data_IF_410616198106
#
_entry.id   IF_410616198106
#
_cell.length_a   1.000
_cell.length_b   1.000
_cell.length_c   1.000
_cell.angle_alpha   90.00
_cell.angle_beta   90.00
_cell.angle_gamma   90.00
#
_symmetry.space_group_name_H-M   'P 1'
#
loop_
_entity.id
_entity.type
_entity.pdbx_description
1 polymer ?
#
# COMPACT_ATOMS: atom_id res chain seq x y z
N UNK A 1 51.46 -2.77 -16.89
CA UNK A 1 50.63 -1.79 -16.26
C UNK A 1 48.99 -1.35 -16.38
N UNK A 2 47.88 -3.02 -16.58
CA UNK A 2 46.39 -2.71 -16.89
C UNK A 2 46.07 -3.67 -16.32
N UNK A 3 45.96 -4.31 -15.82
CA UNK A 3 45.78 -5.80 -14.85
C UNK A 3 45.14 -5.40 -13.43
N UNK A 4 45.07 -4.75 -13.08
CA UNK A 4 45.14 -4.48 -11.16
C UNK A 4 44.36 -3.65 -11.57
N UNK A 5 43.44 -2.41 -12.32
CA UNK A 5 42.32 -2.29 -11.94
C UNK A 5 40.63 -3.08 -12.25
N UNK A 6 40.93 -4.29 -12.49
CA UNK A 6 39.19 -5.21 -12.92
C UNK A 6 38.98 -5.91 -11.33
N UNK A 7 39.85 -5.86 -10.54
CA UNK A 7 39.71 -6.84 -9.12
C UNK A 7 39.04 -5.92 -7.90
N UNK A 8 39.42 -4.41 -8.09
CA UNK A 8 38.55 -3.99 -7.13
C UNK A 8 36.95 -3.75 -7.83
N UNK A 9 36.75 -3.56 -8.54
CA UNK A 9 34.63 -3.46 -8.71
C UNK A 9 34.01 -4.78 -8.51
N UNK A 10 34.49 -5.74 -8.73
CA UNK A 10 33.75 -7.27 -7.89
C UNK A 10 33.27 -6.98 -7.20
N UNK A 11 34.04 -6.89 -5.92
CA UNK A 11 33.17 -7.13 -4.60
C UNK A 11 32.25 -5.77 -4.50
N UNK A 12 32.06 -4.70 -4.61
CA UNK A 12 31.78 -3.64 -5.02
C UNK A 12 29.65 -3.55 -5.68
N UNK A 13 30.03 -4.76 -6.53
CA UNK A 13 29.23 -5.26 -7.35
C UNK A 13 28.22 -6.12 -6.48
N UNK A 14 28.71 -6.97 -5.83
CA UNK A 14 28.14 -8.13 -5.19
C UNK A 14 27.85 -7.43 -3.59
N UNK A 15 27.89 -6.27 -2.95
CA UNK A 15 27.08 -5.95 -1.94
C UNK A 15 26.31 -5.28 -2.45
N UNK A 16 25.41 -4.80 -3.39
CA UNK A 16 24.18 -3.86 -3.82
C UNK A 16 23.49 -5.74 -4.20
N UNK A 17 24.05 -7.00 -4.65
CA UNK A 17 22.75 -7.85 -5.24
C UNK A 17 22.30 -8.39 -3.65
N UNK A 18 23.43 -8.51 -2.43
CA UNK A 18 22.81 -8.70 -0.81
C UNK A 18 21.84 -8.06 -0.88
N UNK A 19 21.80 -6.55 -0.66
CA UNK A 19 21.03 -5.86 -0.03
C UNK A 19 19.54 -5.52 -0.45
N UNK A 20 19.53 -5.48 -2.24
CA UNK A 20 18.59 -5.88 -2.68
C UNK A 20 17.57 -6.50 -2.28
N UNK A 21 18.07 -8.06 -2.18
CA UNK A 21 17.73 -9.48 -2.04
C UNK A 21 17.12 -9.63 -0.80
N UNK A 22 17.63 -8.83 0.52
CA UNK A 22 17.14 -8.73 1.70
C UNK A 22 15.97 -7.70 2.13
N UNK A 23 16.25 -6.88 1.19
CA UNK A 23 15.08 -5.57 1.17
C UNK A 23 13.80 -6.49 0.48
N UNK A 24 13.78 -6.72 -0.64
CA UNK A 24 12.65 -7.81 -0.86
C UNK A 24 12.00 -8.85 0.10
N UNK A 25 12.81 -9.82 0.14
CA UNK A 25 12.52 -10.88 1.43
C UNK A 25 11.66 -10.39 2.42
N UNK A 26 12.30 -8.68 3.61
CA UNK A 26 11.91 -8.24 4.46
C UNK A 26 10.22 -7.72 3.62
N UNK A 27 10.58 -7.28 2.14
CA UNK A 27 9.31 -6.77 1.88
C UNK A 27 7.92 -7.84 1.59
N UNK A 28 8.06 -8.70 1.35
CA UNK A 28 7.44 -10.51 1.35
C UNK A 28 6.86 -10.81 2.55
N UNK A 29 7.74 -10.81 3.64
CA UNK A 29 7.77 -10.99 4.61
C UNK A 29 6.22 -10.12 4.99
N UNK A 30 6.82 -8.86 5.66
CA UNK A 30 5.63 -7.65 5.74
C UNK A 30 4.19 -8.02 4.74
N UNK A 31 4.50 -8.16 3.63
CA UNK A 31 2.83 -8.35 3.18
C UNK A 31 2.20 -9.28 3.67
N UNK A 32 2.38 -10.36 4.09
CA UNK A 32 2.32 -11.75 4.40
C UNK A 32 1.85 -11.14 5.83
N UNK A 33 2.08 -10.66 7.16
CA UNK A 33 2.16 -10.43 8.17
C UNK A 33 1.00 -9.23 7.99
N UNK A 34 0.89 -8.37 7.58
CA UNK A 34 0.00 -7.22 7.24
C UNK A 34 -1.45 -8.36 6.85
N UNK A 35 -1.29 -8.89 5.82
CA UNK A 35 -2.46 -9.94 5.00
C UNK A 35 -3.52 -10.66 6.63
N UNK A 36 -2.40 -10.99 6.99
CA UNK A 36 -2.72 -12.18 7.79
C UNK A 36 -3.39 -11.54 9.50
N UNK A 37 -2.78 -10.33 9.41
CA UNK A 37 -3.53 -9.50 10.83
C UNK A 37 -4.55 -8.84 10.28
N UNK A 38 -4.85 -8.57 9.04
CA UNK A 38 -6.30 -7.88 8.80
C UNK A 38 -7.35 -9.44 9.09
N UNK A 39 -6.89 -10.56 7.92
CA UNK A 39 -7.65 -11.64 7.83
C UNK A 39 -8.50 -12.05 9.30
N UNK A 40 -7.36 -11.77 10.62
CA UNK A 40 -7.66 -12.30 11.75
C UNK A 40 -8.35 -11.29 12.39
N UNK A 41 -8.74 -9.81 11.71
CA UNK A 41 -8.63 -8.32 12.60
C UNK A 41 -8.09 -8.17 13.99
N UNK A 42 -6.54 -8.45 13.68
CA UNK A 42 -5.81 -8.34 15.18
C UNK A 42 -4.87 -6.79 14.89
N UNK A 43 -6.14 -6.39 15.55
CA UNK A 43 -5.50 -4.54 15.53
C UNK A 43 -3.90 -4.35 16.18
N UNK A 44 -3.55 -5.21 17.95
CA UNK A 44 -2.10 -5.63 17.57
C UNK A 44 -0.98 -5.53 16.87
N UNK A 45 -1.14 -6.80 15.84
CA UNK A 45 -0.33 -7.14 15.04
C UNK A 45 -0.50 -6.21 13.74
N UNK A 46 -1.65 -5.70 13.33
CA UNK A 46 -1.29 -4.40 12.10
C UNK A 46 -0.91 -3.53 12.70
N UNK A 47 -1.25 -2.81 14.08
CA UNK A 47 -0.46 -1.44 14.95
C UNK A 47 1.10 -1.58 14.83
N UNK A 48 1.77 -2.94 14.84
CA UNK A 48 3.25 -2.94 14.72
C UNK A 48 3.53 -2.97 13.57
N UNK A 49 2.64 -2.67 12.67
CA UNK A 49 3.54 -1.98 11.11
C UNK A 49 3.11 -1.11 10.82
N UNK A 50 2.60 0.16 11.52
CA UNK A 50 2.23 1.73 11.11
C UNK A 50 3.21 2.13 11.66
N UNK A 51 3.68 3.05 10.99
CA UNK A 51 4.75 4.15 11.84
C UNK A 51 4.14 4.98 12.28
N UNK A 52 5.08 5.16 13.61
CA UNK A 52 4.32 6.10 14.85
C UNK A 52 4.37 7.44 14.15
N UNK A 53 5.34 7.62 13.64
CA UNK A 53 5.25 9.46 12.73
C UNK A 53 3.89 9.76 12.12
N UNK A 54 4.07 8.54 10.75
CA UNK A 54 3.37 8.78 9.77
C UNK A 54 1.79 8.58 9.80
N UNK A 55 1.83 7.31 10.46
CA UNK A 55 0.53 6.79 10.95
C UNK A 55 -0.12 6.27 9.78
N UNK A 56 -1.28 5.35 9.65
CA UNK A 56 -2.24 4.92 8.35
C UNK A 56 -2.88 5.67 7.92
N UNK A 57 -3.12 6.20 6.51
CA UNK A 57 -4.12 6.28 5.54
C UNK A 57 -5.08 6.11 4.77
N UNK A 58 -6.06 6.52 5.13
CA UNK A 58 -7.66 5.15 4.39
C UNK A 58 -7.59 6.16 2.95
N UNK A 59 -7.89 5.32 2.03
CA UNK A 59 -8.48 5.98 0.55
C UNK A 59 -9.91 5.69 0.92
N UNK A 60 -11.11 6.47 0.88
CA UNK A 60 -12.51 6.15 0.83
C UNK A 60 -13.23 6.95 -0.23
N UNK A 61 -14.28 6.85 -0.61
CA UNK A 61 -15.34 7.67 -1.28
C UNK A 61 -16.83 8.23 -0.67
N UNK A 62 -16.75 9.64 -0.11
CA UNK A 62 -17.59 9.60 0.35
C UNK A 62 -18.60 10.60 -0.66
N UNK A 63 -19.66 10.07 -1.26
CA UNK A 63 -20.35 10.64 -2.49
C UNK A 63 -19.53 10.76 -3.55
N UNK A 64 -19.14 12.17 -4.22
CA UNK A 64 -18.36 12.08 -5.35
C UNK A 64 -17.05 12.43 -5.57
N UNK A 65 -16.49 12.38 -4.51
CA UNK A 65 -15.25 12.71 -4.05
C UNK A 65 -14.09 11.75 -3.22
N UNK A 66 -12.77 11.35 -4.14
CA UNK A 66 -12.62 10.59 -3.13
C UNK A 66 -11.90 11.26 -2.00
N UNK A 67 -11.85 10.51 -0.84
CA UNK A 67 -11.26 11.17 0.43
C UNK A 67 -10.33 10.14 0.90
N UNK A 68 -9.75 10.96 2.10
CA UNK A 68 -8.81 9.92 3.19
C UNK A 68 -8.67 10.49 4.54
N UNK A 69 -8.62 9.36 5.18
CA UNK A 69 -8.24 9.66 6.39
C UNK A 69 -7.57 9.31 7.42
N UNK A 70 -7.03 9.75 8.83
CA UNK A 70 -5.51 10.36 9.04
C UNK A 70 -5.66 9.02 10.52
N UNK A 71 -5.02 7.68 10.66
CA UNK A 71 -5.49 7.02 11.61
C UNK A 71 -4.07 6.72 12.57
N UNK A 72 -3.62 7.05 13.55
CA UNK A 72 -2.70 6.90 14.42
C UNK A 72 -2.19 4.72 14.77
N UNK A 73 -3.32 4.37 15.13
CA UNK A 73 -3.33 3.07 14.99
C UNK A 73 -4.91 2.41 14.62
N UNK A 74 -5.43 1.43 14.05
CA UNK A 74 -6.52 0.89 13.89
C UNK A 74 -7.07 -0.15 15.22
N UNK A 75 -8.46 -0.04 15.20
CA UNK A 75 -9.19 -1.24 15.88
C UNK A 75 -9.80 -1.90 15.11
N UNK A 76 -10.07 -3.58 15.51
CA UNK A 76 -11.23 -4.59 15.10
C UNK A 76 -12.15 -4.72 16.58
N UNK A 77 -13.15 -4.95 16.67
CA UNK A 77 -14.13 -4.34 15.59
C UNK A 77 -14.37 -3.15 15.60
N UNK A 78 -14.33 -2.08 14.34
CA UNK A 78 -14.73 -1.00 14.77
C UNK A 78 -16.44 -0.76 13.76
N UNK A 79 -17.10 -0.43 14.22
CA UNK A 79 -18.62 -0.10 14.05
C UNK A 79 -18.84 1.32 13.79
N UNK A 80 -18.41 2.19 13.79
CA UNK A 80 -18.10 3.48 12.88
C UNK A 80 -17.19 3.82 11.78
N UNK A 81 -17.99 4.67 10.72
CA UNK A 81 -17.35 4.75 9.42
C UNK A 81 -16.32 5.94 9.90
N UNK A 82 -15.14 5.68 8.71
CA UNK A 82 -14.45 5.11 7.87
C UNK A 82 -14.00 3.74 8.37
N UNK A 83 -13.30 3.68 9.72
CA UNK A 83 -13.36 2.60 10.15
C UNK A 83 -14.00 1.09 9.93
N UNK A 84 -14.95 0.95 9.82
CA UNK A 84 -15.90 -0.05 9.42
C UNK A 84 -15.44 -0.56 8.21
N UNK A 85 -14.75 0.02 7.46
CA UNK A 85 -13.96 -0.34 6.35
C UNK A 85 -12.92 -1.27 6.28
N UNK A 86 -12.77 -1.42 7.33
CA UNK A 86 -10.99 -2.91 7.78
C UNK A 86 -11.54 -3.60 7.95
N UNK A 87 -12.70 -3.92 8.24
CA UNK A 87 -13.37 -5.32 8.57
C UNK A 87 -13.97 -6.10 7.18
N UNK A 88 -14.14 -5.17 6.11
CA UNK A 88 -14.46 -6.41 4.92
C UNK A 88 -13.76 -6.84 4.75
N UNK A 89 -11.86 -7.16 4.86
CA UNK A 89 -10.70 -7.70 4.65
C UNK A 89 -10.78 -9.17 5.66
N UNK A 90 -11.78 -9.10 6.79
CA UNK A 90 -11.99 -10.22 7.63
C UNK A 90 -12.15 -11.84 7.15
N UNK A 91 -11.04 -12.81 7.56
CA UNK A 91 -10.90 -14.15 6.65
C UNK A 91 -10.91 -14.22 5.15
N UNK A 92 -10.01 -12.99 4.59
CA UNK A 92 -9.41 -13.10 3.78
C UNK A 92 -7.71 -14.29 3.43
N UNK A 93 -7.81 -14.70 2.40
CA UNK A 93 -7.17 -15.74 1.80
C UNK A 93 -5.47 -15.28 1.47
N UNK A 94 -4.88 -15.66 2.64
CA UNK A 94 -3.41 -15.34 1.81
C UNK A 94 -3.32 -15.68 0.57
N UNK A 95 -2.50 -15.08 -0.46
CA UNK A 95 -2.42 -16.20 -1.63
C UNK A 95 -0.66 -15.80 -1.88
N UNK A 96 -0.35 -16.80 -2.48
CA UNK A 96 1.16 -16.47 -3.04
C UNK A 96 1.26 -14.67 -3.83
N UNK A 97 2.89 -14.28 -3.31
CA UNK A 97 2.99 -12.91 -3.90
C UNK A 97 3.12 -13.25 -5.61
N UNK A 98 2.59 -12.30 -6.51
CA UNK A 98 3.26 -12.25 -7.88
C UNK A 98 3.83 -10.60 -8.38
N UNK A 99 5.08 -10.74 -8.79
CA UNK A 99 4.98 -9.86 -9.21
C UNK A 99 5.01 -9.61 -10.83
N UNK A 100 3.79 -8.63 -10.81
CA UNK A 100 3.52 -8.77 -12.50
C UNK A 100 2.31 -7.22 -12.44
N UNK A 101 2.28 -6.54 -13.33
CA UNK A 101 1.15 -5.52 -13.60
C UNK A 101 -0.19 -6.01 -12.64
N UNK A 102 -0.37 -5.24 -11.73
CA UNK A 102 -1.89 -4.60 -11.04
C UNK A 102 -3.04 -5.02 -11.75
N UNK A 103 -3.86 -5.94 -11.13
CA UNK A 103 -5.31 -5.84 -12.12
C UNK A 103 -5.75 -4.61 -11.80
N UNK A 104 -6.93 -4.54 -12.69
CA UNK A 104 -7.79 -3.38 -13.47
C UNK A 104 -9.36 -3.73 -12.90
N UNK A 105 -10.04 -2.66 -11.85
CA UNK A 105 -11.69 -2.67 -11.38
C UNK A 105 -12.29 -2.99 -12.60
N UNK A 106 -13.17 -3.45 -12.98
CA UNK A 106 -14.43 -3.12 -13.69
C UNK A 106 -15.25 -3.00 -13.18
N UNK A 107 -16.21 -2.05 -13.29
CA UNK A 107 -17.10 -1.56 -12.77
C UNK A 107 -18.56 -2.32 -13.72
N UNK A 108 -18.68 -2.34 -14.50
CA UNK A 108 -19.43 -3.11 -14.73
C UNK A 108 -19.93 -4.23 -14.39
N UNK A 109 -18.54 -5.13 -14.56
CA UNK A 109 -18.72 -6.62 -13.88
C UNK A 109 -18.76 -6.67 -12.25
N UNK A 110 -18.69 -5.62 -12.00
CA UNK A 110 -18.76 -5.45 -10.12
C UNK A 110 -16.76 -6.91 -10.08
N UNK A 111 -15.76 -6.31 -10.40
CA UNK A 111 -14.91 -7.25 -10.25
C UNK A 111 -13.71 -7.06 -10.73
N UNK A 112 -12.46 -7.56 -10.27
CA UNK A 112 -11.03 -7.29 -10.60
C UNK A 112 -11.15 -8.38 -11.68
N UNK A 113 -9.65 -7.46 -12.65
CA UNK A 113 -9.95 -8.33 -13.85
C UNK A 113 -8.90 -9.57 -13.90
N UNK A 114 -8.39 -10.08 -12.59
CA UNK A 114 -7.99 -11.38 -12.09
C UNK A 114 -7.63 -11.68 -10.53
N UNK A 115 -7.63 -12.72 -9.91
CA UNK A 115 -7.83 -12.98 -8.78
C UNK A 115 -5.99 -13.75 -8.39
N UNK A 116 -5.75 -12.61 -7.41
CA UNK A 116 -4.31 -13.27 -7.00
C UNK A 116 -4.01 -11.95 -5.95
N UNK A 117 -2.57 -12.15 -5.75
CA UNK A 117 -2.04 -11.62 -4.31
C UNK A 117 -0.86 -10.42 -6.07
N UNK A 118 -1.05 -9.47 -5.77
CA UNK A 118 -0.07 -8.52 -7.19
C UNK A 118 0.87 -7.40 -6.59
N UNK A 119 1.97 -7.54 -7.15
CA UNK A 119 2.80 -6.11 -6.97
C UNK A 119 3.60 -5.73 -8.38
N UNK A 120 3.22 -4.61 -8.34
CA UNK A 120 3.84 -3.97 -9.59
C UNK A 120 5.06 -3.08 -8.83
N UNK A 121 6.25 -3.54 -9.14
CA UNK A 121 7.89 -2.38 -8.71
C UNK A 121 7.84 -1.66 -10.03
N UNK A 122 7.58 -2.01 -11.04
CA UNK A 122 7.94 -1.18 -12.37
C UNK A 122 6.97 0.28 -12.52
N UNK A 123 5.96 0.65 -11.84
CA UNK A 123 5.04 1.80 -11.43
C UNK A 123 4.92 2.25 -10.05
N UNK A 124 5.07 3.65 -10.08
CA UNK A 124 4.65 4.22 -8.62
C UNK A 124 3.20 4.81 -8.54
N UNK A 125 2.27 4.46 -7.58
CA UNK A 125 0.84 4.70 -7.97
C UNK A 125 0.90 6.19 -6.93
N UNK A 126 0.40 7.35 -7.23
CA UNK A 126 0.16 8.86 -6.70
C UNK A 126 -1.02 8.79 -5.77
N UNK A 127 -1.88 7.89 -6.03
CA UNK A 127 -3.30 8.00 -5.52
C UNK A 127 -3.36 8.99 -4.79
N UNK A 128 -2.77 9.37 -3.17
CA UNK A 128 -3.42 9.58 -1.70
C UNK A 128 -3.05 11.43 -2.59
N UNK A 129 -1.96 11.59 -2.93
CA UNK A 129 -1.32 13.29 -3.39
C UNK A 129 -2.55 13.17 -4.50
N UNK A 130 -2.87 12.29 -5.52
CA UNK A 130 -3.93 13.17 -6.78
C UNK A 130 -5.26 13.25 -5.63
N UNK A 131 -5.96 12.62 -4.75
CA UNK A 131 -6.60 13.00 -4.23
C UNK A 131 -6.80 14.28 -3.60
N UNK A 132 -5.58 14.34 -2.76
CA UNK A 132 -5.23 16.06 -2.40
C UNK A 132 -5.54 17.12 -3.08
N UNK A 133 -4.59 16.50 -4.55
CA UNK A 133 -4.82 17.85 -5.21
C UNK A 133 -6.21 18.12 -6.25
N UNK A 134 -7.04 16.84 -6.51
CA UNK A 134 -8.43 16.82 -6.75
C UNK A 134 -9.39 17.57 -5.50
N UNK A 135 -9.11 17.62 -4.22
CA UNK A 135 -10.05 17.92 -3.40
C UNK A 135 -9.78 19.24 -3.57
N UNK A 136 -8.29 20.21 -3.87
CA UNK A 136 -8.23 21.23 -3.65
C UNK A 136 -8.93 21.93 -4.85
N UNK A 137 -9.03 21.21 -6.04
CA UNK A 137 -9.63 22.06 -6.87
C UNK A 137 -11.23 21.78 -6.98
N UNK A 138 -11.83 21.04 -6.36
CA UNK A 138 -13.53 20.71 -6.24
C UNK A 138 -13.86 20.93 -4.85
N UNK A 139 -12.87 21.09 -3.88
CA UNK A 139 -14.15 21.10 -2.29
C UNK A 139 -12.48 22.36 -1.88
N UNK A 140 -13.18 23.11 -0.71
CA UNK A 140 -12.46 24.27 -0.21
C UNK A 140 -11.43 23.44 1.30
N UNK A 141 -10.68 22.72 0.63
CA UNK A 141 -10.25 22.09 1.79
C UNK A 141 -8.70 22.93 2.35
N UNK A 142 -8.51 23.15 1.58
CA UNK A 142 -7.30 24.26 1.76
C UNK A 142 -5.84 23.20 1.84
N UNK A 143 -5.53 21.99 1.35
CA UNK A 143 -4.40 21.20 1.77
C UNK A 143 -3.29 21.75 1.23
N UNK A 144 -2.33 22.34 2.27
CA UNK A 144 -1.12 22.61 2.11
C UNK A 144 -0.32 21.68 1.24
N UNK A 145 -0.10 22.64 -0.04
CA UNK A 145 1.19 22.04 -1.22
C UNK A 145 2.44 21.06 -0.38
N UNK A 146 2.94 21.37 0.75
CA UNK A 146 4.01 20.97 1.28
C UNK A 146 3.74 19.38 1.94
N UNK A 147 2.18 19.34 2.44
CA UNK A 147 1.24 17.82 2.88
C UNK A 147 1.40 17.34 1.65
N UNK A 148 0.78 18.01 0.40
CA UNK A 148 0.63 16.75 -0.57
C UNK A 148 2.59 16.37 -1.41
N UNK A 149 3.42 17.05 -1.42
CA UNK A 149 4.49 16.92 -1.47
C UNK A 149 5.06 15.50 -0.50
N UNK A 150 4.63 16.31 0.54
CA UNK A 150 4.71 14.74 1.42
C UNK A 150 4.05 13.47 1.17
N UNK A 151 3.05 13.70 0.38
CA UNK A 151 2.79 12.47 0.46
C UNK A 151 2.76 11.77 -1.13
N UNK A 152 3.56 12.45 -1.82
CA UNK A 152 4.10 12.46 -2.94
C UNK A 152 5.50 11.65 -3.08
N UNK A 153 6.18 12.42 -1.89
CA UNK A 153 7.26 11.51 -1.51
C UNK A 153 7.60 10.46 -0.67
N UNK A 154 6.05 9.98 0.00
CA UNK A 154 5.67 9.21 0.89
C UNK A 154 5.40 7.63 -0.28
N UNK A 155 4.57 8.17 -1.06
CA UNK A 155 4.26 7.11 -2.47
C UNK A 155 5.63 6.88 -3.11
N UNK A 156 6.30 7.88 -3.25
CA UNK A 156 7.30 7.72 -4.19
C UNK A 156 8.53 6.51 -3.66
N UNK A 157 8.03 5.86 -2.65
CA UNK A 157 8.80 4.94 -1.38
C UNK A 157 8.06 4.00 -1.05
N UNK A 158 6.87 3.78 -1.74
CA UNK A 158 5.76 2.86 -1.50
C UNK A 158 5.52 1.81 -2.67
N UNK A 159 5.20 0.67 -2.23
CA UNK A 159 4.59 -0.61 -2.75
C UNK A 159 3.39 -0.25 -3.03
N UNK A 160 2.63 -0.51 -4.04
CA UNK A 160 1.01 -1.12 -4.09
C UNK A 160 0.64 -2.64 -4.10
N UNK A 161 0.33 -3.03 -3.02
CA UNK A 161 -0.04 -4.21 -2.92
C UNK A 161 -2.27 -4.23 -3.50
N UNK A 162 -2.26 -5.07 -4.46
CA UNK A 162 -3.91 -5.90 -4.42
C UNK A 162 -3.96 -7.06 -4.13
N UNK A 163 -4.54 -7.58 -3.32
CA UNK A 163 -5.01 -8.84 -2.74
C UNK A 163 -6.43 -8.85 -3.26
N UNK A 164 -6.88 -9.66 -4.75
CA UNK A 164 -8.71 -10.40 -4.27
C UNK A 164 -8.56 -11.92 -4.61
N UNK A 165 -9.25 -12.57 -3.50
CA UNK A 165 -9.32 -13.60 -3.29
C UNK A 165 -11.02 -14.54 -4.27
N UNK A 166 -10.68 -16.11 -3.50
CA UNK A 166 -11.02 -16.30 -4.55
C UNK A 166 -12.87 -16.28 -4.28
N UNK A 167 -12.82 -15.96 -2.89
CA UNK A 167 -14.38 -15.23 -2.26
C UNK A 167 -14.85 -13.69 -2.13
N UNK A 168 -14.24 -13.16 -3.13
CA UNK A 168 -14.32 -12.15 -3.99
C UNK A 168 -14.30 -11.20 -2.78
N UNK A 169 -13.08 -11.26 -1.90
CA UNK A 169 -12.69 -10.55 -0.75
C UNK A 169 -11.49 -9.33 -1.56
N UNK A 170 -11.41 -8.49 -1.09
CA UNK A 170 -10.14 -7.75 -1.58
C UNK A 170 -9.26 -7.32 -0.58
N UNK A 171 -8.55 -6.77 -0.45
CA UNK A 171 -7.80 -5.48 0.67
C UNK A 171 -6.25 -4.93 -0.41
N UNK A 172 -6.31 -3.74 -0.30
CA UNK A 172 -5.30 -3.11 -1.02
C UNK A 172 -5.19 -2.00 -0.74
N UNK A 173 -3.67 -1.97 -0.36
CA UNK A 173 -2.48 -1.79 1.02
C UNK A 173 -1.19 -1.13 -0.56
N UNK A 174 -0.80 -0.15 0.61
CA UNK A 174 0.49 0.43 0.11
C UNK A 174 1.79 0.24 1.41
N UNK A 175 2.70 -0.30 0.88
CA UNK A 175 3.53 -0.61 2.11
C UNK A 175 4.99 0.62 1.66
N UNK A 176 5.26 1.73 2.60
CA UNK A 176 6.23 2.37 2.23
C UNK A 176 7.83 2.14 2.86
N UNK A 177 8.78 2.39 2.15
CA UNK A 177 10.42 1.40 2.70
C UNK A 177 10.63 2.98 3.28
N UNK A 178 11.07 3.07 4.82
CA UNK A 178 11.17 3.98 5.50
C UNK A 178 12.56 3.71 6.51
N UNK A 179 13.73 4.02 7.07
CA UNK A 179 14.41 3.81 7.85
C UNK A 179 14.74 2.02 7.94
N UNK A 180 14.86 1.40 6.45
CA UNK A 180 15.31 0.17 6.11
C UNK A 180 13.83 -0.94 6.79
N UNK A 181 13.16 0.13 6.93
CA UNK A 181 11.66 -0.97 7.55
C UNK A 181 10.47 -0.57 6.16
N UNK A 182 10.04 -1.79 6.24
CA UNK A 182 8.34 -1.52 5.65
C UNK A 182 7.38 -1.39 6.20
N UNK A 183 6.69 -0.27 6.59
CA UNK A 183 5.85 0.24 6.83
C UNK A 183 4.55 0.54 6.22
N UNK A 184 2.99 -0.20 6.46
CA UNK A 184 1.79 -0.12 6.49
C UNK A 184 1.23 1.67 6.26
N UNK A 185 1.15 2.38 5.51
CA UNK A 185 1.02 3.47 5.20
C UNK A 185 -0.12 3.77 4.79
N UNK A 186 -0.76 3.45 3.33
CA UNK A 186 -1.89 3.96 3.20
C UNK A 186 -2.79 2.08 3.19
N UNK A 187 -4.11 2.26 3.23
CA UNK A 187 -5.00 1.77 2.70
C UNK A 187 -6.24 1.85 1.97
N UNK A 188 -6.40 1.34 0.53
CA UNK A 188 -7.19 2.11 -0.48
C UNK A 188 -8.37 0.91 -0.74
N UNK A 189 -9.91 1.70 -0.51
CA UNK A 189 -11.29 1.69 -0.66
C UNK A 189 -11.69 2.02 -1.88
N UNK A 190 -11.12 3.36 -2.62
CA UNK A 190 -11.26 4.08 -3.62
C UNK A 190 -11.26 3.08 -5.29
N UNK A 191 -10.21 1.93 -5.04
CA UNK A 191 -10.00 1.64 -6.26
C UNK A 191 -11.04 0.97 -7.28
N UNK A 192 -11.58 0.25 -5.78
CA UNK A 192 -12.96 -0.73 -6.10
C UNK A 192 -14.70 -0.23 -5.94
N UNK A 193 -14.37 1.20 -5.62
CA UNK A 193 -15.54 1.97 -5.63
C UNK A 193 -15.99 2.19 -7.11
N UNK A 194 -16.95 2.37 -7.59
CA UNK A 194 -17.64 2.86 -8.73
C UNK A 194 -18.95 4.18 -8.74
N UNK A 195 -19.34 4.04 -7.23
CA UNK A 195 -20.05 5.17 -7.27
C UNK A 195 -19.61 6.63 -7.52
N UNK A 196 -20.70 7.21 -8.52
CA UNK A 196 -20.53 8.36 -9.11
C UNK A 196 -21.69 9.83 -8.23
#
# INVERSE_FOLDING_TARGET
MRTLIVMLLLPLLSSLCVGQSTRDQKFETTVRLVIDAFARQDSASVSKHINKEIGLYQLDRIGVFDHFNHFKMISFPSKGYPQVLFGQSKGITILPLTYAGLPTWNCDKDTWSKKGLFVDTTKVDHLLSKICKDRNKHVPDNIPAKRIQFFYELENKSRRIVLYDRNKKELIFYLSYLNDTWYLTIVDYVSSDCSV
#
